data_IF_146776617028
#
_entry.id   IF_146776617028
#
_cell.length_a   1.000
_cell.length_b   1.000
_cell.length_c   1.000
_cell.angle_alpha   90.00
_cell.angle_beta   90.00
_cell.angle_gamma   90.00
#
_symmetry.space_group_name_H-M   'P 1'
#
loop_
_entity.id
_entity.type
_entity.pdbx_description
1 polymer ?
#
# COMPACT_ATOMS: atom_id res chain seq x y z
N UNK A 1 -7.44 12.02 -9.88
CA UNK A 1 -8.67 11.05 -9.71
C UNK A 1 -9.49 10.10 -10.62
N UNK A 2 -9.34 10.87 -11.35
CA UNK A 2 -10.08 10.33 -13.03
C UNK A 2 -8.54 9.02 -12.98
N UNK A 3 -7.32 9.28 -12.48
CA UNK A 3 -6.54 8.42 -12.94
C UNK A 3 -7.14 6.87 -12.47
N UNK A 4 -7.39 6.81 -11.03
CA UNK A 4 -8.05 5.85 -10.16
C UNK A 4 -9.27 5.36 -11.32
N UNK A 5 -10.38 6.13 -11.55
CA UNK A 5 -11.65 5.91 -12.49
C UNK A 5 -10.79 4.81 -13.94
N UNK A 6 -10.04 5.44 -14.18
CA UNK A 6 -9.44 4.79 -15.35
C UNK A 6 -8.81 3.80 -15.36
N UNK A 7 -8.29 3.18 -13.97
CA UNK A 7 -8.03 1.91 -13.71
C UNK A 7 -9.39 0.92 -13.17
N UNK A 8 -10.25 1.19 -13.38
CA UNK A 8 -11.19 0.63 -12.92
C UNK A 8 -11.87 0.74 -11.90
N UNK A 9 -11.60 1.72 -10.94
CA UNK A 9 -11.97 2.17 -9.71
C UNK A 9 -13.45 2.66 -10.00
N UNK A 10 -15.00 2.88 -8.91
CA UNK A 10 -16.13 3.14 -9.01
C UNK A 10 -15.56 4.67 -8.54
N UNK A 11 -16.67 5.61 -8.76
CA UNK A 11 -16.73 6.98 -8.50
C UNK A 11 -16.83 6.59 -6.80
N UNK A 12 -17.77 5.81 -6.29
CA UNK A 12 -17.95 5.25 -5.06
C UNK A 12 -17.10 5.19 -3.99
N UNK A 13 -15.68 4.03 -4.69
CA UNK A 13 -14.79 3.82 -4.30
C UNK A 13 -13.83 4.78 -4.10
N UNK A 14 -13.30 5.55 -5.26
CA UNK A 14 -12.67 6.46 -4.86
C UNK A 14 -12.98 7.92 -4.03
N UNK A 15 -14.27 8.12 -4.50
CA UNK A 15 -15.34 9.37 -3.27
C UNK A 15 -14.70 8.69 -1.67
N UNK A 16 -15.15 7.39 -1.40
CA UNK A 16 -14.49 6.66 -0.06
C UNK A 16 -13.19 6.92 -0.04
N UNK A 17 -11.79 6.70 -1.00
CA UNK A 17 -11.11 6.51 -0.69
C UNK A 17 -10.82 8.29 0.03
N UNK A 18 -10.99 8.96 -0.87
CA UNK A 18 -10.46 11.09 -0.60
C UNK A 18 -11.31 10.81 1.32
N UNK A 19 -12.66 10.52 0.88
CA UNK A 19 -12.88 11.07 2.68
C UNK A 19 -12.22 10.37 3.37
N UNK A 20 -11.47 9.06 3.19
CA UNK A 20 -10.44 8.66 4.69
C UNK A 20 -9.07 8.81 4.43
N UNK A 21 -8.95 9.48 3.41
CA UNK A 21 -7.59 10.18 3.07
C UNK A 21 -7.63 11.40 2.33
N UNK A 22 -7.64 12.28 3.22
CA UNK A 22 -7.78 14.01 1.96
C UNK A 22 -6.61 13.63 1.23
N UNK A 23 -5.43 13.76 1.91
CA UNK A 23 -3.65 13.99 1.23
C UNK A 23 -3.68 12.75 -0.42
N UNK A 24 -4.55 12.43 -0.65
CA UNK A 24 -4.71 11.46 -1.82
C UNK A 24 -4.83 12.54 -2.81
N UNK A 25 -5.16 13.46 -3.13
CA UNK A 25 -5.69 14.34 -3.58
C UNK A 25 -4.62 15.24 -4.19
N UNK A 26 -3.58 15.42 -3.33
CA UNK A 26 -2.12 16.28 -3.47
C UNK A 26 -1.01 15.41 -4.19
N UNK A 27 -1.19 13.94 -4.44
CA UNK A 27 -0.19 13.43 -5.18
C UNK A 27 -0.07 13.18 -6.21
N UNK A 28 1.44 13.56 -6.78
CA UNK A 28 1.69 13.27 -8.12
C UNK A 28 1.07 12.13 -8.47
N UNK A 29 0.36 11.83 -9.69
CA UNK A 29 0.13 10.54 -10.97
C UNK A 29 1.21 9.84 -10.86
N UNK A 30 1.87 10.61 -11.70
CA UNK A 30 3.63 10.05 -12.12
C UNK A 30 4.23 9.46 -11.30
N UNK A 31 4.80 10.57 -9.92
CA UNK A 31 6.21 10.51 -9.17
C UNK A 31 5.47 9.76 -8.24
N UNK A 32 3.81 9.81 -7.98
CA UNK A 32 3.36 9.16 -6.54
C UNK A 32 2.30 7.89 -6.68
N UNK A 33 1.40 8.37 -7.70
CA UNK A 33 0.42 7.64 -7.50
C UNK A 33 0.74 6.11 -8.22
N UNK A 34 1.20 6.08 -9.59
CA UNK A 34 1.13 4.83 -10.71
C UNK A 34 2.52 4.66 -10.11
N UNK A 35 4.00 4.97 -9.83
CA UNK A 35 4.85 3.62 -9.33
C UNK A 35 4.34 2.96 -8.06
N UNK A 36 3.57 3.81 -7.28
CA UNK A 36 3.20 2.53 -6.00
C UNK A 36 2.17 1.75 -6.55
N UNK A 37 1.06 1.36 -7.70
CA UNK A 37 -0.27 1.13 -8.02
C UNK A 37 1.07 0.10 -8.98
N UNK A 38 1.41 0.32 -9.53
CA UNK A 38 1.72 -0.78 -10.74
C UNK A 38 2.99 -1.38 -9.52
N UNK A 39 3.37 -1.05 -8.88
CA UNK A 39 4.49 -2.14 -7.49
C UNK A 39 3.25 -2.81 -7.32
N UNK A 40 2.52 -2.25 -6.35
CA UNK A 40 1.04 -3.38 -5.85
C UNK A 40 0.11 -4.55 -6.44
N UNK A 41 -0.39 -4.23 -8.33
CA UNK A 41 -0.58 -5.04 -8.89
C UNK A 41 0.62 -6.16 -9.54
N UNK A 42 1.47 -5.47 -10.05
CA UNK A 42 3.13 -6.28 -11.05
C UNK A 42 3.83 -6.71 -10.12
N UNK A 43 3.84 -6.53 -9.00
CA UNK A 43 5.21 -7.46 -7.62
C UNK A 43 4.12 -7.97 -6.56
N UNK A 44 3.66 -6.95 -5.97
CA UNK A 44 2.94 -7.86 -4.44
C UNK A 44 1.56 -8.72 -5.28
N UNK A 45 1.64 -8.45 -6.34
CA UNK A 45 0.26 -9.70 -7.03
C UNK A 45 -1.24 -9.04 -6.51
N UNK A 46 -1.54 -7.74 -5.08
CA UNK A 46 -2.86 -7.68 -3.90
C UNK A 46 -3.41 -6.93 -5.30
N UNK A 47 -5.11 -7.58 -5.10
CA UNK A 47 -5.82 -6.87 -5.61
C UNK A 47 -5.89 -5.32 -5.96
N UNK A 48 -6.63 -4.47 -6.85
CA UNK A 48 -6.73 -2.95 -6.98
C UNK A 48 -7.74 -2.44 -5.84
N UNK A 49 -8.65 -3.65 -4.97
CA UNK A 49 -9.25 -2.94 -4.16
C UNK A 49 -8.83 -2.80 -2.94
N UNK A 50 -7.35 -3.30 -2.66
CA UNK A 50 -6.45 -3.39 -1.65
C UNK A 50 -5.99 -1.72 -1.52
N UNK A 51 -6.28 -0.87 -2.64
CA UNK A 51 -5.88 0.99 -1.86
C UNK A 51 -7.10 1.18 -1.86
N UNK A 52 -8.12 0.81 -1.76
CA UNK A 52 -9.93 1.57 -1.86
C UNK A 52 -9.96 1.37 0.14
N UNK A 53 -9.63 0.03 0.14
CA UNK A 53 -9.25 -0.18 1.69
C UNK A 53 -8.66 0.12 2.32
N UNK A 54 -7.19 0.23 1.90
CA UNK A 54 -5.78 1.57 2.47
C UNK A 54 -5.53 2.10 1.85
N UNK A 55 -6.18 3.65 1.75
CA UNK A 55 -5.45 4.61 1.03
C UNK A 55 -4.49 5.23 1.33
N UNK A 56 -4.19 5.09 2.25
CA UNK A 56 -2.66 4.98 3.02
C UNK A 56 -1.58 4.60 2.52
N UNK A 57 -1.33 3.75 1.65
CA UNK A 57 -0.84 3.56 1.34
C UNK A 57 0.49 3.97 0.44
N UNK A 58 -0.32 5.06 -0.49
CA UNK A 58 -0.17 6.08 -1.62
C UNK A 58 1.00 7.22 -0.33
N UNK A 59 0.79 7.58 1.17
CA UNK A 59 1.74 7.94 1.64
C UNK A 59 2.72 7.23 2.19
N UNK A 60 2.98 6.41 2.11
CA UNK A 60 4.55 5.64 2.41
C UNK A 60 5.37 5.40 1.69
N UNK A 61 6.88 5.77 1.94
CA UNK A 61 8.08 5.63 0.81
C UNK A 61 7.69 4.06 -0.22
N UNK A 62 8.26 4.57 -1.21
CA UNK A 62 8.25 3.00 -1.72
C UNK A 62 9.68 2.30 -1.90
N UNK A 63 10.52 3.09 -1.57
CA UNK A 63 11.65 2.29 -1.32
C UNK A 63 11.66 2.19 0.08
N UNK A 64 11.78 3.14 0.98
CA UNK A 64 12.05 3.40 2.40
C UNK A 64 11.11 2.43 3.06
N UNK A 65 9.74 2.29 2.82
CA UNK A 65 9.04 1.19 3.45
C UNK A 65 8.33 0.22 2.85
N UNK A 66 7.58 0.66 1.56
CA UNK A 66 6.76 -0.70 0.81
C UNK A 66 7.31 -1.45 0.20
N UNK A 67 8.58 -1.60 -0.34
CA UNK A 67 9.63 -2.39 -0.96
C UNK A 67 10.35 -3.37 0.05
N UNK A 68 10.82 -2.81 1.34
CA UNK A 68 11.36 -3.71 2.43
C UNK A 68 10.72 -4.21 3.12
N UNK A 69 9.51 -3.52 3.19
CA UNK A 69 8.49 -4.46 3.82
C UNK A 69 7.99 -5.67 3.30
N UNK A 70 8.08 -5.39 1.60
CA UNK A 70 7.27 -6.82 0.99
C UNK A 70 8.12 -7.57 0.92
N UNK A 71 9.71 -7.63 0.69
CA UNK A 71 10.57 -8.38 0.59
C UNK A 71 10.61 -9.13 1.38
N UNK A 72 10.56 -8.81 3.22
CA UNK A 72 10.63 -9.32 4.55
C UNK A 72 9.54 -10.43 4.43
N UNK A 73 8.31 -9.99 4.15
CA UNK A 73 7.19 -10.88 4.53
C UNK A 73 6.81 -11.77 3.12
N UNK A 74 7.61 -11.69 1.98
CA UNK A 74 7.63 -12.43 0.77
C UNK A 74 8.36 -13.29 1.14
N UNK A 75 10.00 -13.46 1.90
CA UNK A 75 11.02 -14.18 1.98
C UNK A 75 10.36 -15.07 2.71
N UNK A 76 9.36 -14.86 3.79
CA UNK A 76 8.64 -16.17 4.80
C UNK A 76 7.22 -16.45 4.72
N UNK A 77 7.06 -16.07 2.87
CA UNK A 77 5.29 -17.08 2.62
C UNK A 77 4.74 -16.75 2.86
N UNK A 78 4.25 -15.45 4.21
CA UNK A 78 3.23 -14.82 4.95
C UNK A 78 2.57 -14.44 3.42
N UNK A 79 1.32 -14.02 3.69
CA UNK A 79 0.23 -12.94 3.02
C UNK A 79 -0.36 -11.82 4.24
N UNK A 80 -0.58 -11.28 4.05
CA UNK A 80 -0.98 -10.22 4.93
C UNK A 80 -1.87 -8.97 4.16
N UNK A 81 -2.69 -7.98 4.51
CA UNK A 81 -3.05 -7.34 4.40
C UNK A 81 -2.16 -5.81 4.22
N UNK A 82 -2.35 -4.75 3.41
CA UNK A 82 -1.38 -3.64 3.09
C UNK A 82 -1.62 -2.99 4.56
N UNK A 83 -2.76 -2.85 5.90
CA UNK A 83 -3.00 -2.21 6.66
C UNK A 83 -1.96 -2.96 7.95
N UNK A 84 -1.56 -4.28 8.03
CA UNK A 84 -0.75 -5.17 8.36
C UNK A 84 0.60 -5.23 8.30
N UNK A 85 0.84 -5.00 7.27
CA UNK A 85 2.33 -4.89 6.61
C UNK A 85 2.88 -3.07 7.01
N UNK A 86 1.85 -2.22 6.70
CA UNK A 86 2.33 -1.38 6.48
C UNK A 86 2.55 -0.04 7.58
N UNK A 87 0.75 -0.47 8.40
CA UNK A 87 0.40 0.36 9.47
C UNK A 87 1.25 0.47 10.84
N UNK A 88 1.84 -0.49 11.44
CA UNK A 88 3.36 -0.91 12.17
C UNK A 88 4.36 0.07 12.17
N UNK A 89 4.71 0.24 13.41
CA UNK A 89 6.22 0.89 13.51
C UNK A 89 7.12 -0.14 12.89
N UNK A 90 8.83 0.55 12.67
CA UNK A 90 9.36 -0.72 12.78
C UNK A 90 9.94 -1.73 13.53
N UNK A 91 10.04 -1.70 15.21
CA UNK A 91 9.52 -2.76 16.35
C UNK A 91 8.44 -3.44 16.42
N UNK A 92 7.18 -3.28 15.97
CA UNK A 92 6.06 -4.42 16.14
C UNK A 92 5.97 -5.05 14.49
N UNK A 93 6.44 -4.01 13.19
CA UNK A 93 6.68 -4.96 12.02
C UNK A 93 8.16 -6.34 12.63
N UNK A 94 8.89 -5.66 13.42
CA UNK A 94 9.96 -6.48 13.26
C UNK A 94 9.72 -7.64 14.45
N UNK A 95 9.17 -7.35 15.68
CA UNK A 95 8.53 -8.68 16.45
C UNK A 95 7.45 -9.59 16.02
N UNK A 96 6.74 -9.41 14.95
CA UNK A 96 5.64 -9.92 14.00
C UNK A 96 6.45 -11.01 13.31
N UNK A 97 7.43 -9.89 12.15
CA UNK A 97 8.12 -10.87 10.80
C UNK A 97 9.26 -10.86 10.91
N UNK A 98 10.10 -10.38 11.68
CA UNK A 98 11.62 -10.35 11.89
C UNK A 98 11.88 -11.78 13.03
N UNK A 99 10.62 -12.44 13.70
CA UNK A 99 11.25 -13.41 14.45
C UNK A 99 12.89 -13.20 15.40
N UNK A 100 12.13 -12.45 16.39
CA UNK A 100 13.42 -12.64 17.52
C UNK A 100 13.42 -13.90 17.94
N UNK A 101 14.06 -14.55 17.72
CA UNK A 101 14.57 -15.72 18.44
C UNK A 101 15.55 -15.06 19.41
N UNK A 102 14.52 -14.86 20.93
CA UNK A 102 15.47 -14.29 22.48
C UNK A 102 16.04 -15.77 23.03
#
# INVERSE_FOLDING_TARGET
>A
MNYFLGKGLSKKDVCSMISRFSPLLGYSIEHVLKPKLDFLLQTMKKPLKAVVEYPRYFSYSLEGRIKPRFWIIKSRNIDCSLTDMLAKNNELFAEEYLGIET
#
